data_IF_922223072128
#
_entry.id   IF_922223072128
#
_cell.length_a   1.000
_cell.length_b   1.000
_cell.length_c   1.000
_cell.angle_alpha   90.00
_cell.angle_beta   90.00
_cell.angle_gamma   90.00
#
_symmetry.space_group_name_H-M   'P 1'
#
loop_
_entity.id
_entity.type
_entity.pdbx_description
1 polymer ?
#
# COMPACT_ATOMS: atom_id res chain seq x y z
N UNK A 1 -10.78 -4.04 -8.11
CA UNK A 1 -10.18 -4.44 -6.87
C UNK A 1 -8.86 -5.64 -7.21
N UNK A 2 -8.60 -6.44 -8.56
CA UNK A 2 -7.16 -6.93 -8.62
C UNK A 2 -5.85 -6.57 -8.97
N UNK A 3 -6.27 -5.34 -9.55
CA UNK A 3 -5.11 -4.77 -10.08
C UNK A 3 -4.14 -4.05 -8.74
N UNK A 4 -4.29 -3.03 -7.89
CA UNK A 4 -4.05 -2.28 -7.42
C UNK A 4 -4.24 -3.02 -5.55
N UNK A 5 -5.80 -3.58 -5.51
CA UNK A 5 -5.83 -4.10 -4.26
C UNK A 5 -4.98 -5.43 -3.82
N UNK A 6 -4.58 -6.46 -4.92
CA UNK A 6 -3.56 -7.54 -4.01
C UNK A 6 -2.50 -6.71 -3.99
N UNK A 7 -1.90 -5.95 -4.45
CA UNK A 7 -0.62 -5.41 -3.79
C UNK A 7 -0.85 -4.76 -1.96
N UNK A 8 -1.42 -4.30 -1.77
CA UNK A 8 -2.25 -3.87 -0.61
C UNK A 8 -2.36 -4.96 0.49
N UNK A 9 -2.93 -6.06 -0.26
CA UNK A 9 -3.01 -7.22 0.83
C UNK A 9 -1.87 -8.23 1.12
N UNK A 10 -0.93 -8.01 0.15
CA UNK A 10 0.10 -8.91 0.17
C UNK A 10 0.81 -7.49 0.81
N UNK A 11 1.20 -6.39 0.82
CA UNK A 11 2.25 -5.76 1.78
C UNK A 11 1.38 -5.37 3.00
N UNK A 12 0.02 -5.64 3.28
CA UNK A 12 -0.46 -5.42 4.87
C UNK A 12 0.35 -7.20 5.46
N UNK A 13 0.57 -8.19 4.97
CA UNK A 13 0.68 -9.45 4.92
C UNK A 13 2.47 -9.69 5.09
N UNK A 14 3.54 -9.27 4.81
CA UNK A 14 4.32 -8.35 4.62
C UNK A 14 5.61 -7.86 6.29
N UNK A 15 3.89 -6.60 6.50
CA UNK A 15 3.80 -5.46 7.79
C UNK A 15 3.61 -6.47 8.76
N UNK A 16 2.05 -7.72 8.75
CA UNK A 16 1.95 -8.32 10.07
C UNK A 16 1.78 -9.38 9.92
N UNK A 17 2.67 -10.53 9.31
CA UNK A 17 2.57 -11.71 9.41
C UNK A 17 1.58 -12.72 9.47
N UNK A 18 0.18 -11.54 9.32
CA UNK A 18 -1.25 -12.74 9.77
C UNK A 18 -2.29 -12.14 8.98
N UNK A 19 -2.65 -13.57 8.39
CA UNK A 19 -4.02 -13.67 7.79
C UNK A 19 -5.19 -12.94 7.99
N UNK A 20 -6.45 -12.54 7.33
CA UNK A 20 -7.60 -11.86 7.50
C UNK A 20 -8.46 -13.24 8.23
N UNK A 21 -8.99 -12.52 9.12
CA UNK A 21 -10.40 -13.30 9.95
C UNK A 21 -11.44 -13.03 9.17
N UNK A 22 -11.91 -13.93 8.30
CA UNK A 22 -12.69 -14.35 7.78
C UNK A 22 -14.25 -13.55 7.85
N UNK A 23 -14.85 -14.06 8.65
CA UNK A 23 -16.02 -13.32 9.93
C UNK A 23 -15.75 -12.07 9.77
N UNK A 24 -14.49 -11.59 9.90
CA UNK A 24 -14.83 -9.88 9.91
C UNK A 24 -14.31 -9.11 8.64
N UNK A 25 -14.44 -9.33 7.61
CA UNK A 25 -13.82 -9.22 6.92
C UNK A 25 -15.53 -8.26 5.67
N UNK A 26 -15.65 -6.93 6.06
CA UNK A 26 -16.34 -6.40 4.53
C UNK A 26 -15.76 -5.74 3.40
N UNK A 27 -16.58 -5.68 2.32
CA UNK A 27 -16.48 -5.18 1.22
C UNK A 27 -17.09 -4.18 0.81
N UNK A 28 -16.58 -3.38 0.43
CA UNK A 28 -17.38 -2.30 -0.57
C UNK A 28 -17.21 -1.51 -1.67
N UNK A 29 -17.64 -1.73 -2.71
CA UNK A 29 -17.23 -1.69 -3.94
C UNK A 29 -18.41 -0.93 -4.74
N UNK A 30 -17.92 0.51 -5.19
CA UNK A 30 -18.96 1.40 -6.12
C UNK A 30 -18.25 1.65 -7.39
N UNK A 31 -19.04 1.94 -8.79
CA UNK A 31 -18.61 2.04 -10.09
C UNK A 31 -18.46 3.71 -10.03
N UNK A 32 -18.09 4.61 -10.29
CA UNK A 32 -17.86 6.00 -10.15
C UNK A 32 -17.58 6.41 -11.73
N UNK A 33 -18.88 6.37 -12.19
CA UNK A 33 -18.54 6.55 -13.93
C UNK A 33 -18.82 7.92 -13.78
N UNK A 34 -17.26 8.66 -14.31
CA UNK A 34 -17.57 10.39 -14.48
C UNK A 34 -18.29 11.18 -16.19
N UNK A 35 -18.67 10.06 -16.89
CA UNK A 35 -19.48 10.23 -17.85
C UNK A 35 -20.26 8.74 -18.52
N UNK A 36 -20.86 9.08 -19.07
CA UNK A 36 -22.09 8.04 -20.21
C UNK A 36 -21.29 7.45 -21.21
N UNK A 37 -20.47 6.63 -20.39
CA UNK A 37 -19.57 5.22 -21.52
C UNK A 37 -19.78 3.95 -20.75
N UNK A 38 -20.29 3.02 -21.49
CA UNK A 38 -19.82 1.96 -20.93
C UNK A 38 -18.69 1.54 -20.24
N UNK A 39 -18.22 1.12 -18.88
CA UNK A 39 -17.26 1.24 -18.53
C UNK A 39 -17.74 -0.12 -17.19
N UNK A 40 -16.98 -1.24 -17.26
CA UNK A 40 -17.45 -2.18 -16.75
C UNK A 40 -16.13 -2.89 -15.53
N UNK A 41 -15.62 -1.59 -15.22
CA UNK A 41 -14.68 -1.81 -13.93
C UNK A 41 -14.92 -1.24 -12.78
N UNK A 42 -14.20 -1.87 -11.57
CA UNK A 42 -14.65 -1.68 -10.14
C UNK A 42 -13.71 0.11 -10.16
N UNK A 43 -14.30 0.71 -10.34
CA UNK A 43 -13.77 2.40 -10.15
C UNK A 43 -13.35 2.61 -8.16
N UNK A 44 -14.06 2.08 -7.39
CA UNK A 44 -13.89 2.29 -6.09
C UNK A 44 -13.89 1.00 -5.49
N UNK A 45 -12.85 0.70 -4.20
CA UNK A 45 -13.39 -0.68 -3.60
C UNK A 45 -13.00 -0.50 -2.11
N UNK A 46 -13.36 -0.56 -0.68
CA UNK A 46 -13.01 -0.49 0.10
C UNK A 46 -13.63 -1.64 1.05
N UNK A 47 -12.55 -2.26 1.96
CA UNK A 47 -11.87 -3.36 2.69
C UNK A 47 -12.12 -2.57 3.97
N UNK A 48 -12.48 -3.60 5.13
CA UNK A 48 -12.60 -3.43 6.23
C UNK A 48 -12.30 -4.65 6.98
N UNK A 49 -11.75 -5.31 8.12
CA UNK A 49 -11.56 -6.22 8.51
C UNK A 49 -10.58 -6.82 10.11
N UNK A 50 -10.47 -7.65 10.65
CA UNK A 50 -9.67 -7.74 11.33
C UNK A 50 -8.20 -8.52 10.99
N UNK A 51 -7.40 -8.63 11.52
CA UNK A 51 -6.36 -9.84 11.67
C UNK A 51 -6.41 -10.49 12.18
N UNK A 52 -5.64 -12.01 12.29
CA UNK A 52 -5.88 -12.53 13.37
C UNK A 52 -5.39 -12.21 14.59
N UNK A 53 -4.18 -11.23 14.28
CA UNK A 53 -3.35 -10.79 15.59
C UNK A 53 -4.42 -9.80 15.93
N UNK A 54 -5.33 -9.51 15.65
CA UNK A 54 -6.08 -8.37 16.14
C UNK A 54 -5.96 -7.16 15.58
N UNK A 55 -4.96 -7.12 14.57
CA UNK A 55 -5.28 -5.92 14.03
C UNK A 55 -6.15 -5.31 12.92
N UNK A 56 -6.85 -3.90 12.97
CA UNK A 56 -7.49 -3.93 12.27
C UNK A 56 -7.11 -3.19 11.19
N UNK A 57 -7.75 -2.85 10.01
CA UNK A 57 -7.02 -2.98 8.14
C UNK A 57 -8.28 -2.21 7.87
N UNK A 58 -7.81 -0.82 7.13
CA UNK A 58 -8.55 -0.75 6.37
C UNK A 58 -7.44 -0.47 4.88
N UNK A 59 -8.62 -0.83 3.92
CA UNK A 59 -7.68 -0.66 2.62
C UNK A 59 -9.04 0.04 1.52
N UNK A 60 -8.33 1.24 1.15
CA UNK A 60 -9.32 1.97 0.28
C UNK A 60 -8.26 1.52 -1.41
N UNK A 61 -9.10 1.28 -2.58
CA UNK A 61 -8.33 1.54 -4.01
C UNK A 61 -9.39 2.11 -4.55
N UNK A 62 -8.95 2.91 -5.55
CA UNK A 62 -9.65 3.57 -6.26
C UNK A 62 -8.99 4.20 -7.76
N UNK A 63 -9.87 3.98 -8.92
CA UNK A 63 -8.87 4.47 -10.32
C UNK A 63 -9.69 5.67 -10.71
N UNK A 64 -10.72 6.07 -10.08
CA UNK A 64 -11.39 7.25 -9.78
C UNK A 64 -11.26 8.50 -9.52
N UNK A 65 -10.27 8.42 -8.61
CA UNK A 65 -10.08 9.72 -7.74
C UNK A 65 -9.37 10.83 -8.61
N UNK A 66 -9.38 11.88 -8.25
CA UNK A 66 -8.93 13.41 -8.78
C UNK A 66 -7.64 13.20 -8.29
N UNK A 67 -6.88 13.49 -9.51
CA UNK A 67 -5.63 14.01 -9.49
C UNK A 67 -4.80 13.84 -8.54
N UNK A 68 -5.42 14.95 -7.54
CA UNK A 68 -5.30 15.82 -6.41
C UNK A 68 -5.24 14.49 -5.27
N UNK A 69 -6.02 13.86 -5.20
CA UNK A 69 -6.45 12.77 -4.52
C UNK A 69 -5.33 11.24 -4.72
N UNK A 70 -4.69 11.39 -6.42
CA UNK A 70 -4.09 10.01 -6.74
C UNK A 70 -2.57 10.00 -5.60
N UNK A 71 -2.40 8.30 -5.67
CA UNK A 71 -1.06 8.06 -5.07
C UNK A 71 -1.37 7.48 -4.04
N UNK A 72 -0.02 6.96 -3.62
CA UNK A 72 0.11 5.48 -2.55
C UNK A 72 0.23 6.04 -1.24
N UNK A 73 -0.46 5.85 -0.15
CA UNK A 73 -0.27 5.88 1.63
C UNK A 73 -0.65 4.44 2.42
N UNK A 74 0.27 4.64 4.00
CA UNK A 74 0.02 4.36 4.49
C UNK A 74 0.13 4.65 5.88
N UNK A 75 -0.92 4.41 6.99
CA UNK A 75 -0.48 4.11 8.08
C UNK A 75 -0.64 3.39 9.27
N UNK A 76 -0.17 3.17 10.13
CA UNK A 76 -0.02 2.30 10.82
C UNK A 76 0.15 2.70 12.44
N UNK A 77 -1.05 2.41 13.16
CA UNK A 77 -1.33 3.48 14.15
C UNK A 77 -1.05 2.46 15.50
N UNK A 78 0.16 2.10 15.95
CA UNK A 78 0.30 0.95 17.32
C UNK A 78 0.17 1.55 18.73
N UNK A 79 0.00 0.93 19.66
CA UNK A 79 0.37 1.71 21.24
C UNK A 79 1.08 2.82 21.40
N UNK A 80 2.07 2.49 20.84
CA UNK A 80 2.83 3.68 21.46
C UNK A 80 3.44 4.53 20.58
N UNK A 81 3.76 4.04 19.15
CA UNK A 81 3.81 4.94 18.13
C UNK A 81 2.94 5.05 16.77
N UNK A 82 3.20 6.12 15.59
CA UNK A 82 2.16 5.66 15.15
C UNK A 82 3.74 5.89 13.73
N UNK A 83 3.06 5.27 12.48
CA UNK A 83 4.07 5.46 11.19
C UNK A 83 3.00 6.08 9.62
N UNK A 84 3.61 6.96 9.14
CA UNK A 84 2.93 7.40 8.11
C UNK A 84 3.79 7.61 6.85
N UNK A 85 3.36 7.06 5.66
CA UNK A 85 3.68 7.36 3.94
C UNK A 85 2.87 7.54 3.47
N UNK A 86 3.18 8.70 2.49
CA UNK A 86 2.70 8.96 1.38
C UNK A 86 3.76 9.45 0.28
N UNK A 87 3.12 8.53 -0.97
CA UNK A 87 4.09 8.91 -2.53
C UNK A 87 4.14 10.27 -2.89
N UNK A 88 3.35 11.32 -2.22
CA UNK A 88 3.87 13.08 -2.72
C UNK A 88 5.11 13.52 -1.58
N UNK A 89 4.87 12.81 -0.81
CA UNK A 89 6.91 12.81 -0.54
C UNK A 89 7.12 11.59 0.39
N UNK A 90 7.54 11.19 -1.40
CA UNK A 90 8.36 9.82 -1.54
C UNK A 90 9.44 9.30 -0.84
N UNK A 91 10.39 10.41 -0.24
CA UNK A 91 11.86 10.49 -0.07
C UNK A 91 11.94 10.67 2.05
N UNK A 92 10.63 10.60 2.22
CA UNK A 92 10.38 10.01 3.83
C UNK A 92 9.94 9.65 4.23
N UNK A 93 9.72 9.51 5.45
CA UNK A 93 8.45 9.15 6.46
C UNK A 93 8.12 9.49 7.72
N UNK A 94 7.17 9.70 8.19
CA UNK A 94 6.79 10.23 9.26
C UNK A 94 6.46 8.93 10.72
N UNK A 95 7.04 9.84 11.89
CA UNK A 95 6.36 8.38 13.07
C UNK A 95 6.52 10.01 13.88
N UNK A 96 5.33 9.35 14.22
CA UNK A 96 4.86 10.11 15.63
C UNK A 96 4.58 9.02 17.18
N UNK A 97 5.34 9.76 18.47
CA UNK A 97 5.66 8.82 19.41
C UNK A 97 4.67 9.55 20.85
N UNK A 98 3.67 9.83 20.14
CA UNK A 98 2.53 10.75 21.14
C UNK A 98 2.44 12.33 21.36
N UNK A 99 3.75 12.94 21.20
CA UNK A 99 4.07 13.97 21.18
C UNK A 99 4.85 14.65 20.53
N UNK A 100 5.59 13.45 19.92
CA UNK A 100 6.68 14.18 18.50
C UNK A 100 6.56 13.62 17.28
N UNK A 101 6.91 14.53 16.64
CA UNK A 101 6.83 14.25 15.27
C UNK A 101 8.26 14.08 14.77
N UNK A 102 8.53 12.90 13.77
CA UNK A 102 9.96 12.61 13.92
C UNK A 102 9.98 12.75 11.91
N UNK A 103 10.76 13.24 11.41
CA UNK A 103 10.60 12.51 9.68
C UNK A 103 12.11 11.88 9.76
N UNK A 104 11.61 10.62 8.79
CA UNK A 104 12.88 9.70 8.40
C UNK A 104 13.29 10.04 7.20
N UNK A 105 14.37 10.11 6.30
CA UNK A 105 14.45 10.43 5.17
C UNK A 105 14.78 9.11 4.81
N UNK A 106 14.47 8.44 3.70
CA UNK A 106 15.02 7.57 2.81
C UNK A 106 16.05 7.62 1.98
N UNK A 107 16.97 6.80 1.79
CA UNK A 107 18.42 6.96 0.66
C UNK A 107 17.46 7.13 -0.33
N UNK A 108 18.84 7.73 -0.59
CA UNK A 108 18.35 8.03 -2.87
C UNK A 108 18.15 6.38 -3.46
N UNK A 109 17.21 6.34 -3.98
CA UNK A 109 17.05 4.94 -5.20
C UNK A 109 18.63 5.10 -6.11
N UNK A 110 19.16 3.82 -6.22
CA UNK A 110 20.29 3.46 -7.37
C UNK A 110 19.64 3.71 -8.52
N UNK A 111 18.30 3.34 -8.73
CA UNK A 111 18.07 3.06 -10.28
C UNK A 111 16.74 4.28 -9.98
N UNK A 112 16.86 4.61 -11.50
CA UNK A 112 15.83 5.83 -12.22
C UNK A 112 14.29 4.58 -12.23
N UNK A 113 13.40 5.24 -11.53
CA UNK A 113 11.97 4.78 -11.62
C UNK A 113 11.23 5.38 -13.08
N UNK A 114 10.33 4.57 -13.71
CA UNK A 114 9.67 4.98 -14.89
C UNK A 114 9.16 5.81 -13.99
N UNK A 115 8.20 6.62 -15.37
CA UNK A 115 7.20 8.13 -15.34
C UNK A 115 6.16 7.58 -14.70
N UNK A 116 5.36 7.81 -13.35
CA UNK A 116 4.42 7.69 -12.86
C UNK A 116 4.42 6.58 -12.25
N UNK A 117 5.28 6.13 -11.82
CA UNK A 117 5.83 4.73 -10.70
C UNK A 117 5.96 5.73 -9.46
N UNK A 118 5.82 4.78 -8.35
CA UNK A 118 6.12 5.18 -7.26
C UNK A 118 7.56 5.03 -6.67
N UNK A 119 7.96 5.34 -5.68
CA UNK A 119 9.67 5.87 -5.19
C UNK A 119 9.66 4.52 -4.82
N UNK A 120 10.83 4.24 -5.62
CA UNK A 120 11.71 2.97 -5.32
C UNK A 120 11.26 1.79 -6.15
N UNK A 121 10.35 2.02 -7.08
CA UNK A 121 10.09 1.07 -7.79
C UNK A 121 11.30 0.42 -8.85
N UNK A 122 12.08 1.03 -9.41
CA UNK A 122 12.83 -0.14 -10.05
C UNK A 122 13.93 -0.55 -9.01
N UNK A 123 14.57 -0.18 -7.63
CA UNK A 123 15.39 -0.68 -6.74
C UNK A 123 14.35 -2.05 -6.26
N UNK A 124 13.27 -2.00 -6.02
CA UNK A 124 12.36 -2.78 -5.17
C UNK A 124 12.48 -4.03 -6.38
N UNK A 125 12.13 -4.14 -7.25
CA UNK A 125 12.04 -5.21 -8.86
C UNK A 125 13.50 -5.77 -9.14
N UNK A 126 14.76 -5.00 -8.89
CA UNK A 126 15.76 -5.30 -9.07
C UNK A 126 16.12 -6.40 -7.64
N UNK A 127 15.56 -6.02 -6.40
CA UNK A 127 15.76 -6.81 -4.99
C UNK A 127 14.82 -7.74 -5.06
N UNK A 128 13.45 -7.63 -5.32
CA UNK A 128 12.76 -9.26 -5.83
C UNK A 128 13.09 -9.88 -6.62
N UNK A 129 13.23 -9.46 -8.00
CA UNK A 129 14.02 -10.51 -8.33
C UNK A 129 15.58 -11.38 -8.23
N UNK A 130 16.63 -10.50 -7.37
CA UNK A 130 17.58 -10.93 -6.73
C UNK A 130 17.63 -11.85 -5.62
N UNK A 131 16.21 -11.37 -4.80
CA UNK A 131 15.86 -12.61 -4.15
C UNK A 131 15.15 -14.15 -4.63
N UNK A 132 14.54 -13.54 -5.63
CA UNK A 132 14.08 -15.16 -6.11
C UNK A 132 15.13 -15.84 -7.08
N UNK A 133 16.47 -15.33 -7.80
CA UNK A 133 17.28 -16.32 -7.93
C UNK A 133 17.93 -16.66 -7.24
N UNK A 134 18.31 -16.01 -5.70
CA UNK A 134 19.12 -16.54 -4.74
C UNK A 134 18.19 -17.94 -4.14
N UNK A 135 17.00 -17.23 -3.68
CA UNK A 135 15.97 -18.89 -3.71
C UNK A 135 16.06 -20.27 -4.62
N UNK A 136 15.97 -19.85 -5.60
CA UNK A 136 16.30 -20.71 -7.04
C UNK A 136 17.65 -21.73 -7.03
N UNK A 137 18.73 -20.57 -6.06
CA UNK A 137 19.78 -21.24 -6.45
C UNK A 137 20.10 -22.05 -5.22
N UNK A 138 19.92 -22.01 -4.41
CA UNK A 138 20.05 -23.19 -3.21
C UNK A 138 21.04 -23.29 -2.27
N UNK A 139 22.09 -22.09 -2.39
CA UNK A 139 22.88 -21.67 -1.41
C UNK A 139 23.04 -21.92 -0.08
#
# INVERSE_FOLDING_TARGET
MGDLGIHLIDLLWFLFESDFREDTVRTKIKTNVKEKQKVFVDDYAEVYGQLTNKVFVNITTSKSSFPEDCGFSIEVIGTKKEYKYSSREPNKYITFDGLEKQEIFLPLPLLVDPENEIFEWADSFRKEIISWVNAAGGF
#
